data_IF_883876545863
#
_entry.id   IF_883876545863
#
_cell.length_a   1.000
_cell.length_b   1.000
_cell.length_c   1.000
_cell.angle_alpha   90.00
_cell.angle_beta   90.00
_cell.angle_gamma   90.00
#
_symmetry.space_group_name_H-M   'P 1'
#
loop_
_entity.id
_entity.type
_entity.pdbx_description
1 polymer ?
#
# COMPACT_ATOMS: atom_id res chain seq x y z
N UNK A 1 -3.56 30.76 -43.81
CA UNK A 1 -4.04 30.51 -43.28
C UNK A 1 -4.06 28.70 -42.93
N UNK A 2 -4.00 27.62 -43.22
CA UNK A 2 -4.45 26.67 -42.68
C UNK A 2 -2.92 25.90 -42.24
N UNK A 3 -1.72 26.48 -42.47
CA UNK A 3 -0.68 26.33 -41.95
C UNK A 3 -0.69 27.01 -40.24
N UNK A 4 -1.00 28.02 -39.89
CA UNK A 4 -1.35 28.93 -38.56
C UNK A 4 -1.97 27.77 -37.69
N UNK A 5 -3.32 27.57 -37.89
CA UNK A 5 -4.19 27.03 -37.61
C UNK A 5 -3.60 25.80 -37.26
N UNK A 6 -2.95 24.70 -38.33
CA UNK A 6 -2.66 23.31 -37.57
C UNK A 6 -1.57 23.41 -36.41
N UNK A 7 -0.51 24.55 -36.86
CA UNK A 7 0.44 24.86 -35.87
C UNK A 7 -0.01 24.97 -34.38
N UNK A 8 -1.07 26.01 -34.40
CA UNK A 8 -1.77 26.07 -33.36
C UNK A 8 -2.75 25.00 -32.74
N UNK A 9 -3.09 24.05 -33.31
CA UNK A 9 -3.50 23.27 -32.85
C UNK A 9 -2.70 22.04 -32.41
N UNK A 10 -1.18 22.06 -32.70
CA UNK A 10 -0.27 20.86 -32.33
C UNK A 10 0.14 21.56 -30.88
N UNK A 11 0.42 22.90 -30.47
CA UNK A 11 1.03 23.63 -29.60
C UNK A 11 0.03 23.49 -28.76
N UNK A 12 -1.30 23.66 -29.21
CA UNK A 12 -2.33 22.93 -27.42
C UNK A 12 -2.17 21.48 -27.42
N UNK A 13 -2.11 20.99 -28.31
CA UNK A 13 -1.84 19.04 -28.04
C UNK A 13 -1.00 19.39 -27.05
N UNK A 14 0.05 19.56 -27.12
CA UNK A 14 1.79 19.58 -26.85
C UNK A 14 1.37 20.35 -25.10
N UNK A 15 0.82 21.40 -25.44
CA UNK A 15 0.16 22.17 -23.98
C UNK A 15 -0.30 21.57 -23.13
N UNK A 16 -1.30 20.68 -23.57
CA UNK A 16 -2.42 19.45 -22.69
C UNK A 16 -1.31 18.41 -22.27
N UNK A 17 -0.51 17.82 -23.62
CA UNK A 17 -0.02 16.45 -23.29
C UNK A 17 0.99 17.14 -22.15
N UNK A 18 1.32 17.67 -22.04
CA UNK A 18 2.82 18.57 -21.24
C UNK A 18 1.83 18.60 -19.48
N UNK A 19 0.49 19.23 -19.42
CA UNK A 19 0.04 19.13 -18.26
C UNK A 19 -0.46 18.03 -17.60
N UNK A 20 -0.88 17.25 -18.52
CA UNK A 20 -1.06 15.95 -18.15
C UNK A 20 0.15 15.31 -17.23
N UNK A 21 0.84 15.53 -18.18
CA UNK A 21 2.18 14.68 -17.57
C UNK A 21 2.83 14.98 -16.90
N UNK A 22 2.86 16.49 -16.21
CA UNK A 22 3.04 17.07 -15.18
C UNK A 22 2.21 16.44 -13.95
N UNK A 23 0.77 16.62 -14.31
CA UNK A 23 -0.06 16.18 -13.43
C UNK A 23 0.17 14.85 -12.73
N UNK A 24 0.26 13.82 -13.65
CA UNK A 24 0.67 12.39 -13.19
C UNK A 24 2.13 12.08 -12.91
N UNK A 25 3.42 12.85 -13.25
CA UNK A 25 4.75 12.93 -12.39
C UNK A 25 4.30 13.62 -10.44
N UNK A 26 3.71 14.41 -10.66
CA UNK A 26 3.01 15.20 -9.35
C UNK A 26 2.70 13.85 -8.57
N UNK A 27 1.30 13.25 -8.96
CA UNK A 27 0.46 12.15 -8.71
C UNK A 27 1.35 11.12 -7.95
N UNK A 28 2.35 10.48 -8.85
CA UNK A 28 3.74 9.89 -8.53
C UNK A 28 4.34 10.13 -7.42
N UNK A 29 4.83 11.45 -7.16
CA UNK A 29 5.96 11.63 -6.01
C UNK A 29 5.20 11.54 -5.20
N UNK A 30 3.97 12.15 -4.85
CA UNK A 30 3.28 12.47 -3.78
C UNK A 30 2.57 10.88 -3.29
N UNK A 31 2.08 10.06 -4.39
CA UNK A 31 1.74 8.99 -3.73
C UNK A 31 3.80 7.83 -3.00
N UNK A 32 4.62 7.98 -3.70
CA UNK A 32 5.57 8.05 -3.01
C UNK A 32 6.25 8.76 -2.00
N UNK A 33 5.64 9.61 -1.82
CA UNK A 33 6.29 10.57 -0.57
C UNK A 33 5.24 10.23 0.37
N UNK A 34 3.93 9.67 0.22
CA UNK A 34 3.13 8.92 1.48
C UNK A 34 3.52 7.83 1.91
N UNK A 35 3.63 6.55 1.04
CA UNK A 35 4.57 5.56 1.06
C UNK A 35 5.66 5.45 1.78
N UNK A 36 6.86 6.41 1.34
CA UNK A 36 8.16 6.75 2.02
C UNK A 36 7.60 6.98 3.61
N UNK A 37 6.48 8.02 3.89
CA UNK A 37 6.08 8.65 5.44
C UNK A 37 5.21 7.80 6.43
N UNK A 38 5.23 6.71 5.63
CA UNK A 38 4.31 5.70 6.51
C UNK A 38 5.51 4.63 7.16
N UNK A 39 5.03 5.22 8.98
CA UNK A 39 5.65 4.13 9.96
C UNK A 39 4.39 3.22 10.52
N UNK A 40 5.28 2.50 11.09
CA UNK A 40 4.70 1.31 11.62
C UNK A 40 5.04 1.00 12.93
N UNK A 41 3.71 0.37 13.61
CA UNK A 41 3.62 0.28 15.21
C UNK A 41 3.70 -0.79 15.51
N UNK A 42 4.37 -1.10 16.60
CA UNK A 42 3.85 -2.90 16.72
C UNK A 42 2.74 -3.25 17.71
N UNK A 43 2.02 -3.71 18.19
CA UNK A 43 0.54 -3.38 18.65
C UNK A 43 1.37 -4.78 19.64
N UNK A 44 0.93 -4.81 20.86
CA UNK A 44 1.45 -5.36 21.58
C UNK A 44 -0.04 -6.93 21.75
N UNK A 45 0.66 -7.84 20.59
CA UNK A 45 -0.25 -9.10 20.33
C UNK A 45 -0.60 -9.98 21.79
N UNK A 46 -0.15 -10.08 22.73
CA UNK A 46 -0.68 -10.33 24.22
C UNK A 46 -1.93 -9.54 24.54
N UNK A 47 -2.09 -8.43 24.17
CA UNK A 47 -3.53 -7.96 24.82
C UNK A 47 -4.17 -7.98 23.51
N UNK A 48 -4.54 -8.51 22.41
CA UNK A 48 -5.33 -8.76 21.33
C UNK A 48 -5.90 -10.15 21.13
N UNK A 49 -7.43 -10.49 21.76
CA UNK A 49 -8.28 -11.17 21.92
C UNK A 49 -7.87 -12.23 20.58
N UNK A 50 -8.02 -13.47 21.23
CA UNK A 50 -8.14 -14.24 19.76
C UNK A 50 -9.60 -14.01 18.98
N UNK A 51 -9.49 -14.06 17.56
CA UNK A 51 -10.03 -14.11 16.43
C UNK A 51 -9.62 -13.46 15.32
N UNK A 52 -10.25 -13.48 14.58
CA UNK A 52 -10.22 -12.64 13.15
C UNK A 52 -10.21 -11.14 13.01
N UNK A 53 -9.07 -10.59 12.39
CA UNK A 53 -9.22 -9.02 12.18
C UNK A 53 -9.28 -8.64 11.07
N UNK A 54 -10.08 -7.37 10.54
CA UNK A 54 -9.69 -7.32 9.03
C UNK A 54 -9.11 -5.96 8.72
N UNK A 55 -8.39 -5.92 7.99
CA UNK A 55 -7.59 -4.34 7.82
C UNK A 55 -7.51 -4.02 6.36
N UNK A 56 -7.35 -2.97 5.71
CA UNK A 56 -7.41 -2.53 4.67
C UNK A 56 -6.07 -1.13 4.69
N UNK A 57 -5.25 -1.03 3.51
CA UNK A 57 -4.54 0.15 3.16
C UNK A 57 -4.96 0.23 1.48
N UNK A 58 -5.48 1.52 1.51
CA UNK A 58 -5.75 2.03 0.30
C UNK A 58 -4.65 3.60 -0.32
N UNK A 59 -3.78 3.71 -0.89
CA UNK A 59 -2.78 4.65 -1.18
C UNK A 59 -2.80 4.46 -2.74
N UNK A 60 -3.78 4.89 -3.64
CA UNK A 60 -3.75 5.74 -4.90
C UNK A 60 -3.57 4.85 -5.61
N UNK A 61 -2.56 4.21 -5.87
CA UNK A 61 -2.03 2.47 -7.41
C UNK A 61 -1.91 1.36 -6.63
N UNK A 62 -1.86 1.33 -5.14
CA UNK A 62 -1.93 0.24 -4.49
C UNK A 62 -3.00 0.06 -3.32
N UNK A 63 -3.91 -1.20 -3.16
CA UNK A 63 -4.54 -1.56 -2.54
C UNK A 63 -4.10 -2.78 -2.04
N UNK A 64 -4.45 -2.92 -0.39
CA UNK A 64 -4.26 -4.53 0.36
C UNK A 64 -5.45 -4.36 1.44
N UNK A 65 -6.10 -5.48 1.50
CA UNK A 65 -6.86 -6.02 2.33
C UNK A 65 -6.62 -7.43 2.42
N UNK A 66 -6.80 -7.46 4.17
CA UNK A 66 -6.64 -8.61 4.51
C UNK A 66 -6.77 -8.97 6.13
N UNK A 67 -6.96 -10.27 6.64
CA UNK A 67 -7.17 -10.88 7.56
C UNK A 67 -6.41 -11.25 8.65
N UNK A 68 -6.21 -11.33 9.38
CA UNK A 68 -5.24 -11.55 10.37
C UNK A 68 -6.55 -12.39 11.27
N UNK A 69 -5.37 -13.62 11.61
CA UNK A 69 -5.82 -14.22 12.65
C UNK A 69 -4.99 -14.45 13.79
N UNK A 70 -5.56 -13.89 15.09
CA UNK A 70 -4.52 -13.79 16.44
C UNK A 70 -5.48 -15.28 16.96
N UNK A 71 -4.23 -15.68 17.87
CA UNK A 71 -4.44 -16.97 18.63
C UNK A 71 -3.64 -17.02 19.70
N UNK A 72 -3.85 -17.19 20.96
CA UNK A 72 -3.15 -17.11 22.58
C UNK A 72 -1.95 -16.13 22.37
N UNK A 73 -2.62 -14.27 21.66
CA UNK A 73 -1.05 -13.58 21.65
C UNK A 73 -0.25 -13.76 20.65
N UNK A 74 -0.48 -14.36 19.36
CA UNK A 74 0.20 -14.94 18.09
C UNK A 74 -0.61 -14.89 17.00
N UNK A 75 0.14 -14.09 15.64
CA UNK A 75 -0.56 -14.15 14.49
C UNK A 75 -0.61 -15.64 13.85
N UNK A 76 -1.15 -16.27 14.22
CA UNK A 76 -1.29 -17.43 13.37
C UNK A 76 -1.76 -17.74 11.85
N UNK A 77 -2.65 -16.85 11.52
CA UNK A 77 -2.37 -16.69 9.77
C UNK A 77 -2.76 -15.60 9.23
N UNK A 78 -2.36 -15.02 8.04
CA UNK A 78 -2.68 -14.07 7.57
C UNK A 78 -3.49 -13.82 6.28
N UNK A 79 -4.63 -14.00 5.92
CA UNK A 79 -5.35 -14.66 4.48
C UNK A 79 -5.29 -13.02 4.01
N UNK A 80 -5.09 -13.19 2.76
CA UNK A 80 -5.26 -12.12 1.49
C UNK A 80 -6.20 -11.92 0.97
N UNK A 81 -7.17 -10.81 0.99
CA UNK A 81 -8.19 -10.56 1.01
C UNK A 81 -8.20 -9.97 -0.73
N UNK A 82 -7.56 -8.86 -0.91
CA UNK A 82 -7.27 -7.73 -1.60
C UNK A 82 -5.78 -7.71 -1.82
N UNK A 83 -5.27 -7.85 -3.47
CA UNK A 83 -3.77 -6.88 -3.35
C UNK A 83 -3.92 -6.36 -4.77
N UNK A 84 -4.28 -5.13 -5.08
CA UNK A 84 -4.51 -4.05 -6.07
C UNK A 84 -2.89 -3.76 -5.99
N UNK A 85 -2.36 -3.99 -7.34
CA UNK A 85 -0.76 -3.30 -7.60
C UNK A 85 -0.66 -3.60 -9.28
N UNK A 86 0.21 -2.84 -9.25
CA UNK A 86 0.83 -3.13 -11.05
C UNK A 86 2.00 -3.64 -11.17
N UNK A 87 2.93 -4.03 -10.00
CA UNK A 87 3.97 -5.06 -10.36
C UNK A 87 4.54 -5.34 -8.91
N UNK A 88 4.02 -5.70 -7.70
CA UNK A 88 3.90 -5.75 -6.46
C UNK A 88 3.61 -7.27 -5.67
N UNK A 89 3.07 -8.20 -6.70
CA UNK A 89 2.55 -9.44 -6.76
C UNK A 89 3.80 -9.64 -5.50
N UNK A 90 5.08 -10.02 -5.94
CA UNK A 90 6.30 -10.48 -4.82
C UNK A 90 6.43 -9.91 -3.61
N UNK A 91 5.77 -8.90 -3.14
CA UNK A 91 5.25 -7.98 -1.72
C UNK A 91 4.64 -8.62 -0.98
N UNK A 92 3.75 -10.11 -1.78
CA UNK A 92 3.17 -10.98 -0.68
C UNK A 92 3.61 -11.68 0.50
N UNK A 93 5.12 -12.37 -0.24
CA UNK A 93 5.67 -12.81 1.05
C UNK A 93 5.84 -12.19 2.36
N UNK A 94 5.57 -10.97 2.05
CA UNK A 94 6.14 -9.72 3.71
C UNK A 94 5.17 -10.59 4.51
N UNK A 95 3.85 -11.21 4.06
CA UNK A 95 3.05 -11.71 5.20
C UNK A 95 3.24 -12.65 5.61
N UNK A 96 4.02 -13.75 5.14
CA UNK A 96 4.71 -14.90 5.89
C UNK A 96 6.19 -14.87 6.90
N UNK A 97 6.60 -13.56 6.07
CA UNK A 97 7.81 -12.81 7.37
C UNK A 97 6.79 -12.54 8.58
N UNK A 98 6.47 -11.81 8.41
CA UNK A 98 5.26 -11.04 9.71
C UNK A 98 4.71 -12.31 10.51
N UNK A 99 4.60 -12.95 9.98
CA UNK A 99 3.83 -14.75 10.58
C UNK A 99 5.01 -15.64 11.38
N UNK A 100 6.34 -15.50 10.39
CA UNK A 100 7.63 -16.05 10.90
C UNK A 100 8.16 -14.88 12.69
N UNK A 101 7.92 -13.62 12.35
CA UNK A 101 8.56 -12.76 13.42
C UNK A 101 7.90 -12.47 14.15
N UNK A 102 6.42 -12.90 13.88
CA UNK A 102 5.26 -11.96 14.82
C UNK A 102 5.42 -10.61 14.98
N UNK A 103 6.01 -9.76 14.10
CA UNK A 103 5.81 -8.58 14.10
C UNK A 103 5.26 -7.88 12.50
N UNK A 104 4.79 -6.42 12.99
CA UNK A 104 4.42 -6.11 11.78
C UNK A 104 5.81 -5.32 10.43
N UNK A 105 6.28 -4.56 11.52
CA UNK A 105 7.70 -4.15 11.04
C UNK A 105 8.72 -4.97 10.49
N UNK A 106 8.67 -5.77 9.33
CA UNK A 106 9.89 -6.77 8.56
C UNK A 106 10.45 -5.78 7.44
N UNK A 107 11.19 -6.54 7.16
CA UNK A 107 12.11 -5.82 6.07
C UNK A 107 10.93 -6.06 4.94
N UNK A 108 10.98 -4.83 3.89
CA UNK A 108 10.41 -4.63 3.01
C UNK A 108 10.82 -6.29 1.72
N UNK A 109 10.34 -6.39 0.60
CA UNK A 109 10.56 -7.16 -0.29
C UNK A 109 11.51 -6.41 -1.18
N UNK A 110 12.95 -6.61 -1.77
CA UNK A 110 13.09 -6.32 -3.21
C UNK A 110 12.48 -5.77 -3.72
N UNK A 111 12.74 -4.60 -4.65
CA UNK A 111 11.82 -4.51 -5.86
C UNK A 111 10.78 -4.36 -5.41
N UNK A 112 10.20 -4.81 -4.85
CA UNK A 112 8.12 -4.39 -4.49
C UNK A 112 8.19 -3.41 -2.73
N UNK A 113 8.74 -2.55 -2.45
CA UNK A 113 8.63 -1.68 -1.46
C UNK A 113 7.70 -0.88 -1.02
N UNK A 114 7.11 -0.64 -1.85
CA UNK A 114 5.79 0.22 -1.54
C UNK A 114 4.73 -1.02 -1.67
N UNK A 115 4.75 -1.95 -1.96
CA UNK A 115 3.54 -2.60 -1.98
C UNK A 115 3.65 -3.56 -0.35
N UNK A 116 4.96 -3.89 -0.17
CA UNK A 116 5.55 -4.39 1.04
C UNK A 116 4.93 -3.21 2.19
N UNK A 117 4.79 -2.10 2.12
CA UNK A 117 4.26 -1.27 3.16
C UNK A 117 3.32 -0.82 2.88
N UNK A 118 2.30 -1.48 1.98
CA UNK A 118 1.04 -1.47 1.77
C UNK A 118 0.17 -2.51 2.84
N UNK A 119 0.51 -3.70 2.42
CA UNK A 119 0.12 -4.59 2.88
C UNK A 119 0.62 -5.04 4.43
N UNK A 120 1.90 -4.70 5.04
CA UNK A 120 2.52 -4.42 5.89
C UNK A 120 1.35 -3.23 7.13
N UNK A 121 1.18 -1.96 6.62
CA UNK A 121 -0.11 -1.10 6.78
C UNK A 121 -1.62 -1.76 7.30
N UNK A 122 -1.63 -2.62 6.00
CA UNK A 122 -3.06 -3.66 6.20
C UNK A 122 -3.11 -3.90 7.50
N UNK A 123 -2.07 -5.00 7.87
CA UNK A 123 -2.17 -6.01 9.01
C UNK A 123 -2.10 -4.91 10.43
N UNK A 124 -1.28 -3.95 10.28
CA UNK A 124 -1.62 -3.06 11.17
C UNK A 124 -2.54 -2.95 11.52
N UNK A 125 -3.43 -1.99 10.64
CA UNK A 125 -5.17 -1.70 10.83
C UNK A 125 -5.94 -3.08 11.08
N UNK A 126 -5.54 -3.55 10.75
CA UNK A 126 -6.11 -4.99 11.38
C UNK A 126 -6.02 -5.78 12.81
N UNK A 127 -4.83 -5.46 13.28
CA UNK A 127 -4.96 -5.69 14.39
C UNK A 127 -5.38 -4.58 15.40
N UNK A 128 -4.53 -2.93 14.85
CA UNK A 128 -5.05 -1.86 16.08
C UNK A 128 -6.97 -2.20 16.11
N UNK A 129 -8.15 -2.86 14.73
CA UNK A 129 -9.32 -2.36 15.02
C UNK A 129 -9.66 -3.35 16.51
N UNK A 130 -8.90 -4.12 17.09
CA UNK A 130 -9.08 -4.69 17.93
C UNK A 130 -8.99 -3.69 19.40
N UNK A 131 -7.92 -2.87 18.95
CA UNK A 131 -7.94 -2.10 20.84
C UNK A 131 -9.12 -1.29 20.73
N UNK A 132 -9.73 -1.25 21.84
CA UNK A 132 -11.02 0.39 21.80
C UNK A 132 -10.67 1.41 22.52
N UNK A 133 -10.66 2.15 21.46
CA UNK A 133 -10.50 3.54 21.56
C UNK A 133 -10.88 4.51 22.54
#
# INVERSE_FOLDING_TARGET
MKKQTVRAALLGVLACCAVLGAAYLWSVHDYQRTVAAMTFQEPELAAIPDGTYTGTCDVRFIRAGVAVTVRSGRIERIDLLEHKNSRGQPAEAVLDEIIGEQRVDVDAVTGATNSSSVLKKAVENALESTVPQ
#
